data_IF_294435763814
#
_entry.id   IF_294435763814
#
_cell.length_a   1.000
_cell.length_b   1.000
_cell.length_c   1.000
_cell.angle_alpha   90.00
_cell.angle_beta   90.00
_cell.angle_gamma   90.00
#
_symmetry.space_group_name_H-M   'P 1'
#
loop_
_entity.id
_entity.type
_entity.pdbx_description
1 polymer ?
#
# COMPACT_ATOMS: atom_id res chain seq x y z
N UNK A 1 0.48 -12.64 -10.51
CA UNK A 1 1.84 -11.67 -10.64
C UNK A 1 1.94 -10.20 -8.84
N UNK A 2 2.68 -10.02 -8.57
CA UNK A 2 3.27 -9.64 -7.47
C UNK A 2 2.66 -8.14 -8.84
N UNK A 3 2.12 -7.05 -8.82
CA UNK A 3 2.02 -5.51 -9.95
C UNK A 3 2.92 -4.68 -9.12
N UNK A 4 2.19 -4.31 -7.45
CA UNK A 4 2.53 -3.15 -7.30
C UNK A 4 2.98 -3.34 -5.37
N UNK A 5 3.39 -2.65 -4.93
CA UNK A 5 4.04 -2.84 -3.59
C UNK A 5 4.04 -1.53 -2.88
N UNK A 6 3.53 -0.78 -1.85
CA UNK A 6 4.02 0.19 -1.07
C UNK A 6 5.07 -0.23 0.33
N UNK A 7 5.98 -0.35 0.10
CA UNK A 7 7.08 -1.00 1.54
C UNK A 7 7.09 -0.39 2.55
N UNK A 8 6.64 -0.83 3.61
CA UNK A 8 6.66 -0.18 4.91
C UNK A 8 6.20 1.09 5.29
N UNK A 9 5.32 1.51 5.03
CA UNK A 9 3.80 3.08 4.94
C UNK A 9 4.11 2.88 6.29
N UNK A 10 3.76 3.88 7.15
CA UNK A 10 3.42 4.16 8.44
C UNK A 10 1.56 4.56 8.45
N UNK A 11 0.98 3.53 9.00
CA UNK A 11 -0.50 4.01 9.65
C UNK A 11 -0.50 5.01 9.99
N UNK A 12 -1.12 6.20 9.58
CA UNK A 12 -1.51 7.20 9.95
C UNK A 12 -2.26 7.71 10.65
N UNK A 13 -4.05 7.27 10.93
CA UNK A 13 -4.95 7.35 11.31
C UNK A 13 -5.79 5.57 11.32
N UNK A 14 -7.00 5.68 11.76
CA UNK A 14 -7.71 4.65 11.80
C UNK A 14 -8.91 4.99 11.99
N UNK A 15 -10.30 4.70 11.50
CA UNK A 15 -11.24 5.39 11.46
C UNK A 15 -12.60 4.10 11.45
N UNK A 16 -13.14 3.48 12.61
CA UNK A 16 -13.63 2.21 12.56
C UNK A 16 -15.30 2.62 11.86
N UNK A 17 -15.50 4.10 11.84
CA UNK A 17 -16.87 4.43 11.32
C UNK A 17 -17.34 4.97 9.58
N UNK A 18 -15.84 4.81 9.47
CA UNK A 18 -15.59 4.90 7.68
C UNK A 18 -16.32 4.17 7.25
N UNK A 19 -16.40 4.31 5.95
CA UNK A 19 -16.39 3.01 4.89
C UNK A 19 -15.12 2.27 5.09
N UNK A 20 -15.49 0.97 4.75
CA UNK A 20 -14.39 0.10 5.07
C UNK A 20 -13.29 0.25 3.65
N UNK A 21 -11.93 0.52 4.09
CA UNK A 21 -11.47 1.14 2.48
C UNK A 21 -9.74 1.52 3.69
N UNK A 22 -8.77 1.81 2.34
CA UNK A 22 -7.71 2.34 2.97
C UNK A 22 -7.76 3.05 1.92
N UNK A 23 -7.56 4.41 2.80
CA UNK A 23 -7.26 6.00 2.21
C UNK A 23 -5.47 5.90 2.30
N UNK A 24 -5.41 6.25 1.10
CA UNK A 24 -3.81 6.30 0.22
C UNK A 24 -3.51 7.87 -0.17
N UNK A 25 -2.48 8.33 0.10
CA UNK A 25 -2.14 9.58 -0.50
C UNK A 25 -1.73 9.49 -1.97
N UNK A 26 -2.47 10.38 -3.03
CA UNK A 26 -2.93 10.18 -4.57
C UNK A 26 -1.11 10.24 -4.70
N UNK A 27 -0.28 10.57 -4.61
CA UNK A 27 0.91 10.42 -4.64
C UNK A 27 1.83 9.00 -4.28
N UNK A 28 1.29 8.45 -3.67
CA UNK A 28 1.56 7.06 -3.56
C UNK A 28 0.87 6.13 -4.17
N UNK A 29 -0.53 6.39 -4.39
CA UNK A 29 -1.21 5.78 -5.56
C UNK A 29 -0.80 5.94 -6.94
N UNK A 30 -0.26 6.82 -7.30
CA UNK A 30 0.43 7.41 -8.87
C UNK A 30 1.60 6.33 -8.52
N UNK A 31 2.64 6.84 -7.88
CA UNK A 31 3.83 6.03 -7.49
C UNK A 31 3.72 4.79 -7.66
N UNK A 32 3.20 4.24 -7.00
CA UNK A 32 2.64 2.71 -6.71
C UNK A 32 2.01 1.90 -7.96
N UNK A 33 1.56 2.92 -9.06
CA UNK A 33 0.38 2.37 -10.28
C UNK A 33 -1.02 1.37 -9.48
N UNK A 34 -1.44 2.05 -8.49
CA UNK A 34 -2.51 2.01 -7.85
C UNK A 34 -3.77 2.67 -8.09
N UNK A 35 -4.81 2.31 -8.38
CA UNK A 35 -6.25 2.81 -9.11
C UNK A 35 -6.87 3.03 -7.93
N UNK A 36 -7.69 4.44 -7.39
CA UNK A 36 -8.88 4.37 -6.75
C UNK A 36 -10.02 3.17 -7.11
N UNK A 37 -9.99 2.33 -5.91
CA UNK A 37 -11.29 1.51 -5.96
C UNK A 37 -10.80 -0.01 -6.21
N UNK A 38 -9.18 -0.17 -6.43
CA UNK A 38 -8.49 -1.34 -6.63
C UNK A 38 -8.28 -2.15 -5.86
N UNK A 39 -8.30 -3.08 -5.38
CA UNK A 39 -8.60 -4.11 -3.90
C UNK A 39 -6.83 -4.58 -3.69
N UNK A 40 -6.56 -4.19 -2.83
CA UNK A 40 -5.18 -3.95 -2.28
C UNK A 40 -5.08 -5.57 -0.88
N UNK A 41 -4.34 -5.98 -0.62
CA UNK A 41 -3.47 -6.63 0.34
C UNK A 41 -2.75 -5.84 1.35
N UNK A 42 -3.18 -6.05 2.74
CA UNK A 42 -2.15 -4.82 3.87
C UNK A 42 -1.78 -6.46 4.40
N UNK A 43 -0.30 -6.20 4.90
CA UNK A 43 0.20 -6.86 5.91
C UNK A 43 0.70 -5.85 7.10
N UNK A 44 0.25 -5.87 8.02
CA UNK A 44 0.90 -5.48 9.25
C UNK A 44 2.13 -6.04 10.04
N UNK A 45 3.30 -5.15 9.70
CA UNK A 45 4.53 -5.47 10.16
C UNK A 45 4.09 -6.45 11.54
N UNK A 46 3.89 -5.06 12.46
CA UNK A 46 4.21 -4.84 13.87
C UNK A 46 3.46 -5.96 14.98
N UNK A 47 2.06 -6.43 14.14
CA UNK A 47 1.21 -7.43 14.73
C UNK A 47 1.08 -8.10 13.78
N UNK A 48 1.55 -8.81 12.53
CA UNK A 48 1.28 -10.11 11.83
C UNK A 48 0.11 -10.02 10.97
N UNK A 49 -1.19 -9.03 11.29
CA UNK A 49 -2.06 -8.94 10.52
C UNK A 49 -2.13 -9.19 8.86
N UNK A 50 -3.06 -9.95 8.54
CA UNK A 50 -2.94 -9.64 6.48
C UNK A 50 -4.53 -9.46 6.59
N UNK A 51 -5.04 -8.61 5.88
CA UNK A 51 -6.17 -8.50 5.23
C UNK A 51 -6.63 -7.89 4.16
N UNK A 52 -7.61 -8.28 3.29
CA UNK A 52 -7.47 -7.32 1.75
C UNK A 52 -8.79 -6.01 2.26
N UNK A 53 -8.72 -4.94 1.26
CA UNK A 53 -9.58 -3.96 1.30
C UNK A 53 -9.22 -3.30 -0.61
N UNK A 54 -9.84 -2.19 -0.32
CA UNK A 54 -9.79 -1.45 -1.45
C UNK A 54 -9.13 -0.14 -1.54
N UNK A 55 -8.61 0.36 -1.97
CA UNK A 55 -7.82 1.71 -1.70
C UNK A 55 -8.78 3.31 -2.21
N UNK A 56 -8.53 3.74 -1.56
CA UNK A 56 -9.35 5.32 -2.61
C UNK A 56 -8.26 6.33 -1.89
N UNK A 57 -8.78 7.32 -2.41
CA UNK A 57 -7.19 8.45 -2.37
C UNK A 57 -7.66 9.36 -1.27
N UNK A 58 -6.74 10.07 -0.91
CA UNK A 58 -6.46 10.67 0.57
C UNK A 58 -6.71 12.58 -0.37
N UNK A 59 -5.70 13.10 0.86
CA UNK A 59 -5.42 14.42 0.50
C UNK A 59 -3.57 13.86 -0.24
N UNK A 60 -3.71 14.55 -1.48
CA UNK A 60 -2.36 14.48 -1.85
C UNK A 60 -0.83 15.23 -1.11
N UNK A 61 0.23 14.75 -1.40
CA UNK A 61 1.23 15.25 -0.53
C UNK A 61 1.39 15.12 1.06
N UNK A 62 0.06 14.77 1.53
CA UNK A 62 -0.10 14.35 3.46
C UNK A 62 0.49 13.27 3.66
N UNK A 63 0.83 12.15 3.09
CA UNK A 63 1.34 10.97 3.74
C UNK A 63 0.25 10.29 4.28
N UNK A 64 -0.77 10.59 4.20
CA UNK A 64 -2.03 9.60 4.81
C UNK A 64 -1.70 8.23 4.06
N UNK A 65 -2.03 7.52 5.14
CA UNK A 65 -2.23 6.14 4.89
C UNK A 65 -3.69 5.81 6.16
N UNK A 66 -4.42 6.07 5.99
CA UNK A 66 -5.54 5.89 7.42
C UNK A 66 -6.33 4.49 6.63
N UNK A 67 -6.43 3.59 7.94
CA UNK A 67 -7.33 2.10 7.29
C UNK A 67 -8.92 2.69 8.22
N UNK A 68 -9.62 2.19 7.29
CA UNK A 68 -11.58 2.38 7.37
C UNK A 68 -12.22 1.56 7.72
N UNK A 69 -13.06 0.97 8.41
CA UNK A 69 -13.51 0.39 8.91
C UNK A 69 -13.77 -1.12 9.56
N UNK A 70 -13.92 -1.88 9.45
CA UNK A 70 -13.38 -2.86 10.31
C UNK A 70 -11.79 -3.29 10.43
N UNK A 71 -11.22 -3.00 9.16
CA UNK A 71 -10.23 -2.84 8.65
C UNK A 71 -9.35 -2.19 10.22
N UNK A 72 -9.53 -0.79 10.66
CA UNK A 72 -8.91 -0.19 11.67
C UNK A 72 -9.37 -1.05 13.02
N UNK A 73 -10.00 -2.07 13.06
CA UNK A 73 -9.60 -3.10 14.20
C UNK A 73 -8.39 -4.19 14.28
N UNK A 74 -8.02 -3.93 13.31
CA UNK A 74 -6.50 -4.74 13.35
C UNK A 74 -5.61 -3.93 13.04
N UNK A 75 -5.17 -2.94 12.92
CA UNK A 75 -3.76 -2.17 12.59
C UNK A 75 -4.37 -1.08 13.78
N UNK A 76 -2.61 -0.34 13.92
CA UNK A 76 -2.58 1.08 14.58
C UNK A 76 -2.25 1.81 14.16
N UNK A 77 -2.47 3.11 14.90
CA UNK A 77 -1.92 4.08 14.69
C UNK A 77 -0.24 4.13 14.56
N UNK A 78 0.78 4.43 13.78
CA UNK A 78 2.28 3.93 13.68
C UNK A 78 2.83 3.16 13.18
N UNK A 79 2.10 1.73 12.79
CA UNK A 79 2.26 0.42 12.50
C UNK A 79 2.79 0.53 11.55
N UNK A 80 3.76 -0.16 10.97
CA UNK A 80 4.23 -0.20 9.20
C UNK A 80 3.53 -1.51 8.84
N UNK A 81 2.90 -1.20 7.59
CA UNK A 81 2.46 -1.76 6.79
C UNK A 81 3.01 -2.00 5.26
N UNK A 82 2.98 -3.24 4.95
CA UNK A 82 3.24 -3.19 3.12
C UNK A 82 1.12 -3.41 2.97
N UNK A 83 1.63 -2.46 1.75
CA UNK A 83 0.46 -2.33 0.64
C UNK A 83 0.68 -3.27 -0.60
N UNK A 84 -0.09 -4.60 -1.36
CA UNK A 84 0.14 -5.14 -2.26
C UNK A 84 -1.13 -5.32 -3.09
N UNK A 85 -0.37 -5.31 -4.48
CA UNK A 85 -1.28 -5.51 -5.46
C UNK A 85 -1.13 -6.74 -6.87
N UNK A 86 -1.99 -7.34 -6.90
CA UNK A 86 -1.64 -8.25 -7.52
C UNK A 86 -2.69 -8.35 -9.09
N UNK A 87 -2.28 -8.91 -10.20
CA UNK A 87 -2.49 -8.73 -11.38
C UNK A 87 -2.42 -10.13 -12.02
N UNK A 88 -2.88 -10.34 -13.02
CA UNK A 88 -2.87 -11.51 -14.08
C UNK A 88 -1.90 -11.05 -15.11
N UNK A 89 -1.68 -11.50 -16.43
CA UNK A 89 -0.71 -11.35 -17.20
C UNK A 89 -0.61 -12.29 -18.06
N UNK A 90 -0.76 -12.30 -19.27
CA UNK A 90 -0.73 -13.28 -20.35
C UNK A 90 0.58 -13.99 -20.78
N UNK A 91 1.11 -15.17 -21.20
CA UNK A 91 2.49 -15.25 -21.47
C UNK A 91 3.54 -14.12 -21.80
N UNK A 92 3.02 -13.66 -23.12
CA UNK A 92 3.87 -12.65 -23.81
C UNK A 92 4.27 -11.49 -22.66
N UNK A 93 3.37 -11.15 -21.47
CA UNK A 93 3.10 -9.56 -20.98
C UNK A 93 4.21 -10.06 -20.44
N UNK A 94 4.93 -11.57 -19.64
CA UNK A 94 5.39 -12.12 -18.37
C UNK A 94 7.06 -11.70 -18.63
N UNK A 95 7.30 -11.24 -20.08
CA UNK A 95 8.56 -11.53 -20.36
C UNK A 95 9.31 -9.95 -19.92
N UNK A 96 7.80 -9.21 -20.27
CA UNK A 96 8.68 -7.60 -19.84
C UNK A 96 8.17 -6.97 -18.04
N UNK A 97 7.16 -8.10 -17.76
CA UNK A 97 6.88 -7.65 -16.52
C UNK A 97 7.81 -7.77 -15.50
N UNK A 98 7.73 -6.23 -14.72
CA UNK A 98 8.39 -5.74 -13.48
C UNK A 98 7.27 -5.22 -12.69
N UNK A 99 7.35 -5.60 -10.95
CA UNK A 99 6.47 -5.06 -10.17
C UNK A 99 7.04 -3.80 -9.98
N UNK A 100 6.29 -3.11 -9.34
CA UNK A 100 6.43 -1.75 -9.33
C UNK A 100 6.48 -1.30 -7.64
N UNK A 101 7.18 -1.05 -7.00
CA UNK A 101 7.69 -1.35 -5.89
C UNK A 101 7.81 0.19 -5.14
N UNK A 102 7.39 1.08 -4.66
CA UNK A 102 7.71 2.26 -3.99
C UNK A 102 7.72 1.92 -2.25
N UNK A 103 9.34 2.75 -2.04
CA UNK A 103 9.93 2.74 -0.62
C UNK A 103 9.83 3.95 -0.13
N UNK A 104 9.09 4.36 1.26
CA UNK A 104 9.07 5.43 1.88
C UNK A 104 9.78 5.56 3.48
N UNK A 105 9.42 6.75 3.26
CA UNK A 105 10.38 6.87 5.46
C UNK A 105 9.17 7.17 5.89
N UNK A 106 9.61 7.02 7.41
CA UNK A 106 8.70 7.55 8.39
C UNK A 106 7.66 8.13 8.17
N UNK A 107 7.49 9.43 7.29
CA UNK A 107 6.04 10.57 6.89
C UNK A 107 5.44 10.12 5.57
N UNK A 108 6.19 8.63 5.15
CA UNK A 108 5.34 8.06 3.72
C UNK A 108 6.10 8.96 2.43
N UNK A 109 6.53 9.84 3.13
CA UNK A 109 7.45 10.28 1.79
C UNK A 109 8.40 9.35 1.09
N UNK A 110 8.12 9.37 -0.58
CA UNK A 110 9.05 8.52 -0.86
C UNK A 110 10.39 8.52 -1.50
N UNK A 111 11.05 7.85 -1.08
CA UNK A 111 12.57 7.32 -1.26
C UNK A 111 12.94 6.65 -2.05
N UNK A 112 12.22 6.33 -2.68
CA UNK A 112 12.83 5.75 -4.24
C UNK A 112 11.39 4.83 -5.25
N UNK A 113 11.44 4.45 -6.55
CA UNK A 113 10.28 3.55 -6.81
C UNK A 113 11.62 2.81 -8.05
N UNK A 114 11.14 1.28 -7.76
CA UNK A 114 12.43 0.89 -8.38
C UNK A 114 11.16 -1.00 -8.54
N UNK A 115 11.97 -1.85 -9.17
CA UNK A 115 11.36 -3.31 -9.32
C UNK A 115 11.95 -3.87 -8.31
N UNK A 116 12.66 -3.59 -7.47
CA UNK A 116 13.05 -4.74 -6.37
C UNK A 116 12.32 -4.70 -5.05
N UNK A 117 12.17 -6.09 -4.99
CA UNK A 117 11.13 -5.99 -3.45
C UNK A 117 12.04 -6.03 -2.44
N UNK A 118 13.49 -6.72 -2.68
CA UNK A 118 14.57 -6.77 -1.62
C UNK A 118 15.75 -5.81 -1.26
N UNK A 119 15.14 -4.69 -1.99
CA UNK A 119 16.46 -3.58 -2.54
C UNK A 119 16.60 -2.95 -0.79
N UNK A 120 15.59 -2.91 0.03
CA UNK A 120 15.92 -2.13 1.30
C UNK A 120 15.64 -2.86 2.83
N UNK A 121 15.85 -4.21 2.42
CA UNK A 121 16.03 -5.31 3.31
C UNK A 121 17.39 -5.10 4.36
N UNK A 122 18.13 -3.97 4.28
CA UNK A 122 19.01 -3.71 5.00
C UNK A 122 18.86 -2.72 6.35
#
# INVERSE_FOLDING_TARGET
MLKSKIHRATVTDCDLHYVGSITIDPLLLEAADLLPNEQVAVFDIDNGARFETYAIAGEGGSGEIKLNGAAARLVHRGDKIIVLSFAAYGAEELDSHVPRVVHVDAHNQILAVDARVDALLA
#
